data_IF_425766440710
#
_entry.id   IF_425766440710
#
_cell.length_a   1.000
_cell.length_b   1.000
_cell.length_c   1.000
_cell.angle_alpha   90.00
_cell.angle_beta   90.00
_cell.angle_gamma   90.00
#
_symmetry.space_group_name_H-M   'P 1'
#
loop_
_entity.id
_entity.type
_entity.pdbx_description
1 polymer ?
#
# COMPACT_ATOMS: atom_id res chain seq x y z
N UNK A 1 -40.26 -12.74 26.41
CA UNK A 1 -39.08 -12.76 26.60
C UNK A 1 -38.31 -13.49 25.63
N UNK A 2 -37.06 -13.16 24.92
CA UNK A 2 -36.49 -13.46 23.99
C UNK A 2 -35.98 -14.96 24.06
N UNK A 3 -35.31 -15.65 23.61
CA UNK A 3 -34.73 -16.68 24.02
C UNK A 3 -33.01 -16.42 23.50
N UNK A 4 -32.16 -16.84 24.49
CA UNK A 4 -30.67 -16.83 24.03
C UNK A 4 -30.43 -18.27 23.87
N UNK A 5 -29.61 -18.22 22.68
CA UNK A 5 -29.19 -19.95 22.83
C UNK A 5 -27.51 -19.27 22.24
N UNK A 6 -26.76 -19.94 22.83
CA UNK A 6 -25.22 -19.60 22.60
C UNK A 6 -24.41 -21.01 21.49
N UNK A 7 -24.49 -20.16 20.47
CA UNK A 7 -23.36 -20.88 19.67
C UNK A 7 -21.64 -21.05 19.63
N UNK A 8 -21.43 -22.19 19.31
CA UNK A 8 -20.15 -22.49 19.46
C UNK A 8 -19.46 -22.54 17.71
N UNK A 9 -18.27 -21.84 17.93
CA UNK A 9 -17.77 -21.84 16.60
C UNK A 9 -16.74 -22.90 16.28
N UNK A 10 -16.52 -23.12 14.95
CA UNK A 10 -15.68 -24.72 14.85
C UNK A 10 -14.28 -24.37 14.32
N UNK A 11 -13.78 -22.87 14.12
CA UNK A 11 -12.92 -22.72 14.35
C UNK A 11 -12.17 -22.17 15.58
N UNK A 12 -11.11 -22.30 16.18
CA UNK A 12 -10.30 -21.62 17.16
C UNK A 12 -10.40 -20.01 17.36
N UNK A 13 -10.56 -19.38 18.40
CA UNK A 13 -10.74 -17.69 18.55
C UNK A 13 -9.03 -17.49 19.43
N UNK A 14 -8.53 -17.05 18.55
CA UNK A 14 -6.94 -17.05 19.20
C UNK A 14 -7.09 -15.20 18.90
N UNK A 15 -6.89 -14.32 19.95
CA UNK A 15 -5.93 -13.02 20.19
C UNK A 15 -5.03 -13.45 20.00
N UNK A 16 -4.54 -11.85 18.86
CA UNK A 16 -3.35 -11.78 18.71
C UNK A 16 -2.88 -10.59 19.04
N UNK A 17 -1.81 -10.31 19.65
CA UNK A 17 -1.20 -9.28 20.63
C UNK A 17 -0.22 -8.64 20.36
N UNK A 18 0.32 -7.69 19.86
CA UNK A 18 2.09 -7.35 19.87
C UNK A 18 2.28 -6.90 21.43
N UNK A 19 3.75 -7.28 21.57
CA UNK A 19 4.86 -7.15 22.84
C UNK A 19 5.50 -5.74 23.26
N UNK A 20 5.58 -5.73 23.94
CA UNK A 20 7.34 -4.97 23.87
C UNK A 20 8.55 -5.59 23.54
N UNK A 21 8.37 -7.16 24.00
CA UNK A 21 9.58 -7.57 22.78
C UNK A 21 9.22 -7.83 21.55
N UNK A 22 8.41 -8.32 20.79
CA UNK A 22 8.39 -7.31 19.56
C UNK A 22 8.83 -6.53 18.91
N UNK A 23 8.49 -5.09 19.54
CA UNK A 23 9.40 -4.22 19.65
C UNK A 23 10.82 -4.15 19.59
N UNK A 24 11.22 -4.68 21.11
CA UNK A 24 12.74 -4.60 21.27
C UNK A 24 13.05 -5.63 20.02
N UNK A 25 12.99 -6.34 19.51
CA UNK A 25 13.86 -7.68 18.74
C UNK A 25 13.27 -6.90 17.32
N UNK A 26 12.60 -6.27 16.79
CA UNK A 26 12.79 -5.37 15.54
C UNK A 26 13.96 -5.00 15.13
N UNK A 27 14.40 -5.77 14.12
CA UNK A 27 15.95 -4.74 13.56
C UNK A 27 15.03 -3.32 12.92
N UNK A 28 16.52 -2.43 13.49
CA UNK A 28 16.50 -1.00 12.74
C UNK A 28 16.34 -1.16 11.19
N UNK A 29 16.60 -2.15 10.69
CA UNK A 29 16.70 -1.95 8.77
C UNK A 29 15.26 -2.46 8.56
N UNK A 30 14.54 -3.18 9.42
CA UNK A 30 13.28 -3.80 9.34
C UNK A 30 11.83 -2.10 9.62
N UNK A 31 12.42 -1.99 10.81
CA UNK A 31 11.99 -0.74 10.94
C UNK A 31 12.25 0.38 9.86
N UNK A 32 13.96 0.81 9.03
CA UNK A 32 13.87 1.63 7.87
C UNK A 32 13.25 1.57 7.03
N UNK A 33 12.86 0.17 6.38
CA UNK A 33 11.76 -0.26 5.69
C UNK A 33 10.82 -0.02 5.77
N UNK A 34 10.06 -0.27 6.88
CA UNK A 34 8.68 0.05 6.98
C UNK A 34 8.85 1.41 7.25
N UNK A 35 9.42 2.69 7.71
CA UNK A 35 9.13 3.89 7.94
C UNK A 35 9.72 4.16 6.29
N UNK A 36 10.23 4.08 5.39
CA UNK A 36 10.43 4.69 4.40
C UNK A 36 9.16 4.44 3.24
N UNK A 37 8.80 2.89 3.51
CA UNK A 37 7.70 2.89 3.03
C UNK A 37 6.28 3.53 3.08
N UNK A 38 5.99 3.93 4.54
CA UNK A 38 4.93 4.86 5.38
C UNK A 38 5.08 6.28 4.73
N UNK A 39 6.30 6.42 4.47
CA UNK A 39 6.98 8.05 4.21
C UNK A 39 6.20 8.08 2.73
N UNK A 40 6.77 7.24 2.21
CA UNK A 40 6.35 7.12 0.48
C UNK A 40 5.09 6.89 0.37
N UNK A 41 3.90 6.50 0.56
CA UNK A 41 2.89 6.04 0.69
C UNK A 41 2.09 7.46 0.88
N UNK A 42 2.32 7.85 2.14
CA UNK A 42 2.01 9.08 2.63
C UNK A 42 2.66 10.50 1.93
N UNK A 43 2.96 10.25 1.12
CA UNK A 43 4.07 11.74 0.41
C UNK A 43 3.27 11.57 -1.00
N UNK A 44 2.84 10.30 -1.41
CA UNK A 44 2.21 10.49 -2.56
C UNK A 44 0.84 10.26 -2.72
N UNK A 45 0.20 9.96 -1.71
CA UNK A 45 -1.52 10.28 -1.47
C UNK A 45 -1.69 11.85 -0.95
N UNK A 46 -1.05 12.57 -0.13
CA UNK A 46 -0.69 13.68 -0.54
C UNK A 46 -0.88 14.75 -1.38
N UNK A 47 0.19 14.26 -2.59
CA UNK A 47 0.33 15.04 -3.81
C UNK A 47 -1.17 14.28 -4.58
N UNK A 48 -1.67 13.20 -4.65
CA UNK A 48 -2.42 12.75 -5.45
C UNK A 48 -3.65 14.05 -4.83
N UNK A 49 -3.45 14.49 -3.56
CA UNK A 49 -4.84 15.39 -3.22
C UNK A 49 -4.30 16.22 -4.22
N UNK A 50 -3.62 16.93 -3.73
CA UNK A 50 -2.97 18.20 -4.50
C UNK A 50 -3.16 18.40 -5.52
N UNK A 51 -2.74 17.26 -6.53
CA UNK A 51 -3.03 17.34 -7.94
C UNK A 51 -4.40 17.40 -8.01
N UNK A 52 -5.03 16.63 -7.35
CA UNK A 52 -6.78 16.63 -7.77
C UNK A 52 -7.38 17.91 -7.21
N UNK A 53 -6.78 18.83 -5.95
CA UNK A 53 -7.64 19.78 -5.82
C UNK A 53 -7.30 21.08 -7.15
N UNK A 54 -5.85 20.99 -7.76
CA UNK A 54 -5.76 21.21 -9.23
C UNK A 54 -6.60 20.98 -10.29
N UNK A 55 -7.25 20.19 -10.20
CA UNK A 55 -8.39 19.52 -11.43
C UNK A 55 -7.11 18.51 -12.31
N UNK A 56 -6.65 17.80 -11.87
CA UNK A 56 -5.95 17.54 -12.61
C UNK A 56 -5.74 15.72 -13.03
N UNK A 57 -6.79 15.35 -11.68
CA UNK A 57 -7.07 13.94 -11.33
C UNK A 57 -8.11 14.07 -11.99
N UNK A 58 -8.75 12.81 -12.81
CA UNK A 58 -10.16 13.03 -13.75
C UNK A 58 -10.64 12.28 -12.59
N UNK A 59 -12.46 11.82 -12.22
CA UNK A 59 -12.58 11.62 -11.05
C UNK A 59 -12.05 11.51 -9.98
N UNK A 60 -13.07 10.66 -9.34
CA UNK A 60 -12.74 10.87 -7.08
C UNK A 60 -11.32 10.19 -6.95
N UNK A 61 -10.56 10.94 -6.16
CA UNK A 61 -9.37 10.52 -5.47
C UNK A 61 -9.88 9.91 -4.23
N UNK A 62 -9.79 9.08 -3.66
CA UNK A 62 -9.75 8.07 -2.73
C UNK A 62 -8.89 8.44 -1.47
N UNK A 63 -8.38 9.00 -0.96
CA UNK A 63 -7.13 9.02 -0.28
C UNK A 63 -7.24 7.42 0.55
N UNK A 64 -5.96 6.82 0.81
CA UNK A 64 -5.84 5.97 2.18
C UNK A 64 -5.11 6.84 3.71
N UNK A 65 -5.09 7.66 3.54
CA UNK A 65 -3.59 8.46 4.68
C UNK A 65 -4.43 8.18 5.73
N UNK A 66 -3.31 7.56 6.70
CA UNK A 66 -4.07 6.74 7.76
C UNK A 66 -3.97 5.50 7.91
N UNK A 67 -4.35 4.79 6.91
CA UNK A 67 -4.20 3.70 6.47
C UNK A 67 -2.92 2.61 6.03
N UNK A 68 -1.86 3.44 6.11
CA UNK A 68 -0.72 2.79 5.23
C UNK A 68 0.22 1.74 6.24
N UNK A 69 -0.48 1.92 7.63
CA UNK A 69 0.44 0.53 8.31
C UNK A 69 -0.01 -0.69 8.01
N UNK A 70 -1.16 -0.83 7.27
CA UNK A 70 -1.97 -1.65 7.56
C UNK A 70 -1.19 -2.24 5.96
N UNK A 71 -1.28 -1.50 5.18
CA UNK A 71 -0.86 -2.09 3.78
C UNK A 71 0.64 -2.34 3.65
N UNK A 72 1.61 -1.47 4.44
CA UNK A 72 2.85 -2.09 4.89
C UNK A 72 3.15 -2.98 5.67
N UNK A 73 2.67 -3.01 6.47
CA UNK A 73 2.34 -4.36 7.61
C UNK A 73 2.22 -5.63 6.64
N UNK A 74 1.21 -5.28 6.20
CA UNK A 74 0.52 -6.54 5.21
C UNK A 74 1.07 -7.14 4.16
N UNK A 75 1.88 -6.20 3.19
CA UNK A 75 2.43 -6.56 1.87
C UNK A 75 3.61 -6.96 2.04
N UNK A 76 4.67 -6.27 3.25
CA UNK A 76 6.04 -6.54 3.31
C UNK A 76 6.39 -7.67 3.46
N UNK A 77 5.51 -8.57 3.78
CA UNK A 77 5.59 -10.12 4.03
C UNK A 77 5.08 -11.00 2.78
N UNK A 78 4.76 -10.35 1.72
CA UNK A 78 4.51 -11.32 0.34
C UNK A 78 5.23 -11.55 -0.58
N UNK A 79 4.89 -12.22 -1.50
CA UNK A 79 6.56 -12.44 -2.72
C UNK A 79 5.35 -12.09 -3.60
N UNK A 80 5.82 -11.66 -4.82
CA UNK A 80 5.44 -11.37 -6.02
C UNK A 80 4.02 -12.09 -6.55
N UNK A 81 4.47 -13.29 -6.00
CA UNK A 81 3.03 -14.20 -6.54
C UNK A 81 2.05 -14.47 -5.77
N UNK A 82 2.25 -14.10 -4.64
CA UNK A 82 0.91 -13.45 -3.88
C UNK A 82 0.22 -12.35 -4.18
N UNK A 83 -0.87 -12.55 -4.73
CA UNK A 83 -1.97 -11.88 -5.22
C UNK A 83 -2.57 -10.71 -4.42
N UNK A 84 -2.80 -9.68 -4.47
CA UNK A 84 -3.44 -8.48 -3.51
C UNK A 84 -4.40 -7.95 -4.58
N UNK A 85 -5.41 -7.33 -4.41
CA UNK A 85 -6.35 -6.62 -4.98
C UNK A 85 -6.84 -5.63 -4.21
N UNK A 86 -6.58 -4.08 -4.25
CA UNK A 86 -6.92 -3.22 -3.73
C UNK A 86 -8.86 -2.89 -3.87
N UNK A 87 -9.16 -2.08 -2.53
CA UNK A 87 -10.74 -1.34 -2.74
C UNK A 87 -10.59 -0.62 -3.37
N UNK A 88 -11.93 0.14 -2.72
CA UNK A 88 -11.73 1.65 -3.44
C UNK A 88 -10.72 2.82 -3.04
N UNK A 89 -9.66 2.55 -1.87
CA UNK A 89 -8.90 3.21 -1.47
C UNK A 89 -7.57 2.35 -1.58
N UNK A 90 -7.30 2.06 -2.65
CA UNK A 90 -6.12 0.80 -3.21
C UNK A 90 -5.07 1.13 -3.16
N UNK A 91 -4.97 2.88 -3.48
CA UNK A 91 -3.41 2.78 -3.44
C UNK A 91 -2.06 3.09 -2.42
N UNK A 92 -2.39 2.60 -1.31
CA UNK A 92 -1.66 2.40 -0.23
C UNK A 92 -1.10 0.73 -0.24
N UNK A 93 -1.92 -0.07 -0.63
CA UNK A 93 -1.52 -0.97 -1.02
C UNK A 93 -1.11 -1.29 -2.18
N UNK A 94 -1.15 -1.36 -3.59
CA UNK A 94 -0.65 -1.10 -4.67
C UNK A 94 0.56 -0.80 -4.55
N UNK A 95 0.87 0.31 -3.65
CA UNK A 95 1.98 1.13 -3.27
C UNK A 95 3.05 0.01 -2.83
N UNK A 96 2.42 -0.35 -1.56
CA UNK A 96 3.16 -1.28 -0.39
C UNK A 96 3.31 -2.52 -0.77
N UNK A 97 2.83 -2.50 -1.81
CA UNK A 97 2.85 -4.13 -2.66
C UNK A 97 4.48 -4.29 -3.54
N UNK A 98 4.10 -2.92 -4.33
CA UNK A 98 4.87 -2.73 -5.41
C UNK A 98 6.45 -2.31 -4.99
N UNK A 99 6.61 -1.33 -3.68
CA UNK A 99 7.99 -1.27 -2.81
C UNK A 99 8.40 -2.78 -2.70
N UNK A 100 7.38 -3.50 -2.21
CA UNK A 100 8.14 -4.98 -1.52
C UNK A 100 8.76 -5.73 -2.38
N UNK A 101 7.81 -5.96 -3.71
CA UNK A 101 8.43 -6.21 -5.05
C UNK A 101 9.57 -5.71 -5.18
N UNK A 102 10.14 -4.29 -5.59
CA UNK A 102 10.89 -3.71 -5.80
C UNK A 102 12.45 -3.86 -4.90
N UNK A 103 12.29 -4.12 -3.73
CA UNK A 103 13.34 -4.00 -2.93
C UNK A 103 12.94 -5.05 -1.37
N UNK A 104 14.21 -5.84 -1.17
CA UNK A 104 13.74 -6.09 0.30
C UNK A 104 13.77 -5.45 1.50
N UNK A 105 15.06 -4.44 1.02
CA UNK A 105 15.11 -3.05 2.26
C UNK A 105 15.24 -1.97 1.81
N UNK A 106 14.70 -0.90 2.42
CA UNK A 106 15.16 0.68 1.95
C UNK A 106 15.90 1.11 3.42
N UNK A 107 16.74 2.25 3.10
CA UNK A 107 17.49 2.95 4.01
C UNK A 107 16.67 4.66 4.07
N UNK A 108 16.04 4.81 5.40
CA UNK A 108 15.68 6.16 5.25
C UNK A 108 16.26 7.28 5.60
N UNK A 109 16.95 7.50 5.05
CA UNK A 109 18.27 8.22 4.92
C UNK A 109 19.42 8.51 3.50
N UNK A 110 19.04 7.11 2.54
CA UNK A 110 19.44 6.85 1.25
C UNK A 110 18.27 7.67 0.27
N UNK A 111 19.22 8.52 -0.47
CA UNK A 111 18.44 9.15 -1.64
C UNK A 111 17.78 7.54 -2.38
N UNK A 112 16.24 8.36 -3.07
CA UNK A 112 15.06 7.58 -3.58
C UNK A 112 15.75 6.70 -4.84
N UNK A 113 15.55 5.32 -5.10
CA UNK A 113 16.18 4.89 -6.15
C UNK A 113 15.36 4.64 -6.97
N UNK A 114 16.01 4.53 -8.16
CA UNK A 114 15.63 5.58 -9.85
C UNK A 114 14.05 4.24 -9.62
N UNK A 115 13.83 3.19 -9.52
CA UNK A 115 13.17 2.20 -9.79
C UNK A 115 11.65 2.70 -9.42
N UNK A 116 12.20 3.20 -7.86
CA UNK A 116 10.99 3.57 -6.82
C UNK A 116 10.50 4.71 -7.63
N UNK A 117 11.23 6.25 -7.82
CA UNK A 117 10.93 7.10 -8.61
C UNK A 117 9.81 6.77 -9.88
N UNK A 118 10.56 5.73 -10.57
CA UNK A 118 9.99 5.54 -11.65
C UNK A 118 8.38 4.57 -11.15
N UNK A 119 8.18 3.41 -10.34
CA UNK A 119 7.46 3.40 -9.37
C UNK A 119 6.10 4.64 -9.16
N UNK A 120 6.77 5.58 -8.51
CA UNK A 120 6.02 6.86 -8.03
C UNK A 120 5.04 7.48 -9.55
N UNK A 121 6.04 7.82 -10.23
CA UNK A 121 5.66 8.68 -11.42
C UNK A 121 4.83 8.05 -12.32
N UNK A 122 5.04 6.84 -12.35
CA UNK A 122 4.12 5.87 -13.02
C UNK A 122 2.58 5.33 -12.78
N UNK A 123 2.78 5.54 -11.31
CA UNK A 123 1.65 5.32 -10.38
C UNK A 123 1.05 6.70 -10.61
N UNK A 124 1.12 8.09 -10.34
CA UNK A 124 0.83 9.19 -10.80
C UNK A 124 0.33 9.27 -12.46
N UNK A 125 0.93 9.21 -13.05
CA UNK A 125 0.36 9.03 -14.71
C UNK A 125 -0.43 8.15 -14.99
N UNK A 126 -1.10 7.03 -14.54
CA UNK A 126 -2.14 6.12 -14.57
C UNK A 126 -3.28 6.89 -13.54
N UNK A 127 -3.27 7.38 -12.51
CA UNK A 127 -4.05 8.33 -11.94
C UNK A 127 -4.74 9.17 -12.64
N UNK A 128 -3.78 10.21 -13.25
CA UNK A 128 -3.73 11.49 -14.33
C UNK A 128 -4.41 10.93 -15.60
N UNK A 129 -4.57 9.33 -15.56
CA UNK A 129 -4.93 9.35 -16.92
C UNK A 129 -4.15 9.33 -18.21
N UNK A 130 -2.79 9.22 -17.89
CA UNK A 130 -1.65 9.28 -19.08
C UNK A 130 -1.33 8.40 -19.62
N UNK A 131 -0.86 8.04 -20.49
CA UNK A 131 -0.47 6.89 -21.28
C UNK A 131 0.93 6.07 -20.82
N UNK A 132 1.71 7.17 -19.89
CA UNK A 132 2.68 6.07 -18.94
C UNK A 132 2.36 5.35 -17.89
N UNK A 133 0.95 5.68 -17.70
CA UNK A 133 0.64 4.61 -16.37
C UNK A 133 0.47 3.08 -16.85
N UNK A 134 0.87 2.02 -15.82
CA UNK A 134 0.85 0.90 -15.57
C UNK A 134 -0.05 0.15 -16.86
N UNK A 135 -1.72 0.46 -16.59
CA UNK A 135 -2.82 0.42 -17.82
C UNK A 135 -2.86 1.59 -19.05
N UNK A 136 -1.99 2.52 -19.23
CA UNK A 136 -2.36 3.57 -20.15
C UNK A 136 -2.98 4.70 -20.03
N UNK A 137 -3.16 4.66 -18.92
CA UNK A 137 -4.14 5.66 -17.86
C UNK A 137 -5.96 5.57 -17.79
N UNK A 138 -5.97 4.14 -18.72
CA UNK A 138 -7.48 3.54 -18.52
C UNK A 138 -7.62 3.20 -17.36
N UNK A 139 -7.22 2.69 -15.99
CA UNK A 139 -7.47 2.38 -15.13
C UNK A 139 -7.58 3.42 -13.75
N UNK A 140 -6.85 4.16 -13.90
CA UNK A 140 -7.16 5.62 -13.53
C UNK A 140 -6.79 5.43 -12.03
N UNK A 141 -7.11 6.54 -11.53
CA UNK A 141 -7.24 6.36 -9.52
C UNK A 141 -7.69 5.03 -8.94
N UNK A 142 -9.15 4.25 -9.11
CA UNK A 142 -9.42 2.91 -8.71
C UNK A 142 -8.86 1.75 -8.85
N UNK A 143 -8.04 1.72 -9.93
CA UNK A 143 -7.79 0.37 -10.97
C UNK A 143 -6.63 0.05 -11.40
N UNK A 144 -5.59 0.42 -10.66
CA UNK A 144 -3.82 0.67 -10.48
C UNK A 144 -3.86 -1.07 -10.62
N UNK A 145 -3.16 -1.31 -11.54
CA UNK A 145 -3.10 -2.71 -11.62
C UNK A 145 -1.02 -3.11 -12.05
N UNK A 146 -0.56 -3.96 -11.63
CA UNK A 146 0.71 -4.34 -12.28
C UNK A 146 1.18 -6.06 -12.15
N UNK A 147 0.76 -6.48 -12.70
CA UNK A 147 0.79 -8.02 -12.25
C UNK A 147 2.13 -8.78 -12.03
N UNK A 148 2.94 -8.28 -12.65
CA UNK A 148 4.64 -8.69 -11.82
C UNK A 148 4.75 -8.74 -10.57
N UNK A 149 4.20 -7.62 -9.67
CA UNK A 149 4.53 -7.36 -8.54
C UNK A 149 3.67 -7.75 -8.03
N UNK A 150 2.54 -9.05 -8.40
CA UNK A 150 1.51 -9.52 -7.71
C UNK A 150 -0.29 -8.83 -7.72
N UNK A 151 0.05 -7.32 -8.18
CA UNK A 151 -1.43 -6.40 -7.87
C UNK A 151 -2.61 -7.00 -9.11
N UNK A 152 -3.70 -6.97 -8.93
CA UNK A 152 -4.12 -7.34 -10.11
C UNK A 152 -5.53 -6.53 -10.42
#
# INVERSE_FOLDING_TARGET
MPSLERLHTTAPWLEVATTADDWATASAERLGTMLTSLQLVRAFEETVLELAGEGLVHGPAHSSIGQEGVAVGCCGSLRGSDQVNGSHRGHHVFLAKALAFLADRFDPTAEIAPEVESLLHRTLAEIAGLAEGFCKGRGGSMHLRWPEAGVL
#
